data_IF_401611502370
#
_entry.id   IF_401611502370
#
_cell.length_a   1.000
_cell.length_b   1.000
_cell.length_c   1.000
_cell.angle_alpha   90.00
_cell.angle_beta   90.00
_cell.angle_gamma   90.00
#
_symmetry.space_group_name_H-M   'P 1'
#
loop_
_entity.id
_entity.type
_entity.pdbx_description
1 polymer ?
#
# COMPACT_ATOMS: atom_id res chain seq x y z
N UNK A 1 -4.64 12.60 -3.09
CA UNK A 1 -5.30 10.81 -2.94
C UNK A 1 -5.69 10.97 -1.36
N UNK A 2 -6.66 10.48 -1.12
CA UNK A 2 -7.24 10.05 0.25
C UNK A 2 -6.40 9.03 0.84
N UNK A 3 -6.31 8.51 1.94
CA UNK A 3 -6.06 7.24 2.34
C UNK A 3 -6.96 6.20 1.92
N UNK A 4 -8.34 6.28 1.54
CA UNK A 4 -8.55 5.29 1.24
C UNK A 4 -8.44 4.70 -0.22
N UNK A 5 -8.73 6.01 -1.19
CA UNK A 5 -8.13 5.43 -2.43
C UNK A 5 -6.63 5.06 -2.40
N UNK A 6 -5.63 5.54 -1.86
CA UNK A 6 -4.31 5.03 -1.94
C UNK A 6 -4.49 3.61 -1.43
N UNK A 7 -5.43 2.95 -0.43
CA UNK A 7 -5.35 1.96 0.30
C UNK A 7 -5.89 0.71 -0.68
N UNK A 8 -6.71 1.33 -1.59
CA UNK A 8 -6.98 0.63 -2.85
C UNK A 8 -6.16 0.38 -4.19
N UNK A 9 -5.62 1.39 -3.75
CA UNK A 9 -4.40 1.00 -5.41
C UNK A 9 -3.63 0.42 -4.65
N UNK A 10 -3.22 0.12 -3.78
CA UNK A 10 -1.77 -0.96 -2.92
C UNK A 10 -2.74 -2.30 -2.60
N UNK A 11 -3.67 -2.47 -2.66
CA UNK A 11 -4.64 -3.39 -2.84
C UNK A 11 -4.53 -4.09 -4.08
N UNK A 12 -4.65 -3.56 -5.01
CA UNK A 12 -4.76 -3.38 -6.84
C UNK A 12 -2.92 -3.88 -7.23
N UNK A 13 -2.18 -3.57 -6.68
CA UNK A 13 -1.13 -3.64 -6.98
C UNK A 13 -0.94 -5.01 -6.12
N UNK A 14 -1.10 -4.91 -5.16
CA UNK A 14 -0.52 -6.34 -4.35
C UNK A 14 -0.97 -7.31 -5.08
N UNK A 15 -2.20 -7.64 -5.54
CA UNK A 15 -3.29 -8.26 -6.22
C UNK A 15 -2.41 -8.63 -7.71
N UNK A 16 -2.19 -7.91 -8.80
CA UNK A 16 -1.59 -8.00 -9.56
C UNK A 16 0.20 -8.16 -9.37
N UNK A 17 0.80 -8.20 -8.53
CA UNK A 17 2.16 -8.62 -8.83
C UNK A 17 2.46 -10.29 -8.17
N UNK A 18 3.25 -10.84 -8.97
CA UNK A 18 3.56 -11.88 -8.98
C UNK A 18 4.58 -12.28 -7.92
N UNK A 19 4.98 -11.24 -6.90
CA UNK A 19 6.24 -11.70 -6.28
C UNK A 19 6.18 -10.39 -4.80
N UNK A 20 6.53 -10.37 -3.90
CA UNK A 20 5.79 -8.94 -2.87
C UNK A 20 6.75 -8.22 -2.95
N UNK A 21 6.00 -6.72 -2.56
CA UNK A 21 6.02 -5.68 -3.08
C UNK A 21 7.01 -4.93 -1.71
N UNK A 22 7.77 -3.95 -1.92
CA UNK A 22 8.19 -3.79 -0.33
C UNK A 22 7.94 -2.46 -0.35
N UNK A 23 7.33 -1.99 0.79
CA UNK A 23 6.78 -0.99 1.41
C UNK A 23 7.32 0.58 0.99
N UNK A 24 8.86 0.05 0.94
CA UNK A 24 9.55 1.37 0.70
C UNK A 24 9.54 1.82 -0.59
N UNK A 25 9.15 1.00 -1.60
CA UNK A 25 8.74 0.96 -3.43
C UNK A 25 7.44 1.61 -3.30
N UNK A 26 6.32 1.08 -2.60
CA UNK A 26 5.49 1.81 -2.70
C UNK A 26 4.83 3.06 -1.76
N UNK A 27 6.02 3.41 -1.27
CA UNK A 27 5.91 4.93 -0.45
C UNK A 27 6.10 6.33 -1.66
N UNK A 28 7.42 5.45 -2.31
CA UNK A 28 7.95 6.34 -3.21
C UNK A 28 7.05 6.21 -4.69
N UNK A 29 6.34 5.51 -4.42
CA UNK A 29 5.15 5.90 -5.87
C UNK A 29 3.84 6.48 -5.64
N UNK A 30 3.58 6.63 -4.10
CA UNK A 30 2.42 7.25 -3.61
C UNK A 30 2.79 8.70 -2.86
N UNK A 31 4.25 8.97 -2.83
CA UNK A 31 4.69 10.26 -2.22
C UNK A 31 4.98 10.34 -0.87
N UNK A 32 4.50 9.26 0.14
CA UNK A 32 4.33 9.05 1.10
C UNK A 32 5.51 8.59 2.05
N UNK A 33 5.73 8.92 3.24
CA UNK A 33 6.74 8.06 4.25
C UNK A 33 6.46 6.64 4.11
N UNK A 34 7.38 5.54 4.36
CA UNK A 34 7.30 4.52 4.81
C UNK A 34 6.18 4.21 5.94
N UNK A 35 6.51 4.84 7.08
CA UNK A 35 5.53 4.78 7.75
C UNK A 35 4.10 4.85 7.54
N UNK A 36 3.68 5.90 6.81
CA UNK A 36 2.09 5.63 6.12
C UNK A 36 1.96 4.35 5.51
N UNK A 37 2.80 3.71 4.68
CA UNK A 37 2.22 2.81 4.27
C UNK A 37 2.32 1.45 5.00
N UNK A 38 3.36 1.30 5.66
CA UNK A 38 3.18 0.37 6.87
C UNK A 38 1.76 0.28 7.78
N UNK A 39 1.60 1.58 8.41
CA UNK A 39 0.09 1.18 8.56
C UNK A 39 -1.34 0.96 7.57
N UNK A 40 -0.95 1.19 6.20
CA UNK A 40 -2.11 1.28 5.03
C UNK A 40 -1.98 -0.18 5.05
N UNK A 41 -1.14 -0.91 4.98
CA UNK A 41 -0.45 -2.53 5.15
C UNK A 41 -1.46 -3.12 6.41
N UNK A 42 -1.52 -2.53 7.07
CA UNK A 42 -1.97 -3.21 8.26
C UNK A 42 -3.54 -3.05 8.07
N UNK A 43 -4.35 -1.60 7.62
CA UNK A 43 -5.30 -1.90 7.67
C UNK A 43 -6.05 -2.66 6.85
N UNK A 44 -4.90 -3.07 5.49
CA UNK A 44 -5.69 -4.00 4.75
C UNK A 44 -5.84 -5.38 4.62
N UNK A 45 -4.75 -5.62 5.88
CA UNK A 45 -4.40 -6.90 6.31
C UNK A 45 -5.67 -7.11 7.49
N UNK A 46 -6.45 -6.52 8.14
CA UNK A 46 -7.05 -6.02 9.09
C UNK A 46 -8.89 -6.57 8.28
N UNK A 47 -8.85 -6.06 7.18
CA UNK A 47 -9.64 -5.81 6.31
C UNK A 47 -10.35 -7.21 5.19
N UNK A 48 -9.22 -7.75 5.34
CA UNK A 48 -9.27 -8.85 4.04
C UNK A 48 -9.56 -10.64 5.19
#
# INVERSE_FOLDING_TARGET
>A
MNNIERRKEILDILRKSSSPVPAKQLAARFDVSRQVIVQDLAVIRAST
#
